data_IF_403086088945
#
_entry.id   IF_403086088945
#
_cell.length_a   1.000
_cell.length_b   1.000
_cell.length_c   1.000
_cell.angle_alpha   90.00
_cell.angle_beta   90.00
_cell.angle_gamma   90.00
#
_symmetry.space_group_name_H-M   'P 1'
#
loop_
_entity.id
_entity.type
_entity.pdbx_description
1 polymer ?
#
# COMPACT_ATOMS: atom_id res chain seq x y z
N UNK A 1 -33.71 -20.68 6.26
CA UNK A 1 -34.69 -20.04 7.44
C UNK A 1 -34.16 -18.99 7.70
N UNK A 2 -34.93 -18.10 7.09
CA UNK A 2 -34.35 -16.29 8.15
C UNK A 2 -35.05 -15.97 8.91
N UNK A 3 -34.68 -15.12 9.62
CA UNK A 3 -35.06 -14.64 10.84
C UNK A 3 -36.05 -13.89 10.77
N UNK A 4 -36.26 -13.31 9.69
CA UNK A 4 -38.31 -13.22 9.57
C UNK A 4 -39.14 -14.14 8.92
N UNK A 5 -38.85 -15.10 8.50
CA UNK A 5 -40.13 -16.14 8.88
C UNK A 5 -40.82 -16.74 10.14
N UNK A 6 -40.20 -16.13 11.15
CA UNK A 6 -40.60 -16.56 12.22
C UNK A 6 -41.03 -16.09 13.39
N UNK A 7 -41.21 -14.52 12.91
CA UNK A 7 -42.20 -13.48 13.90
C UNK A 7 -43.64 -13.09 13.41
N UNK A 8 -44.76 -13.29 14.24
CA UNK A 8 -46.25 -12.95 14.33
C UNK A 8 -46.58 -11.78 13.12
N UNK A 9 -47.38 -12.20 12.23
CA UNK A 9 -47.77 -11.40 11.71
C UNK A 9 -48.00 -9.83 11.62
N UNK A 10 -48.18 -9.05 12.63
CA UNK A 10 -48.37 -7.81 13.33
C UNK A 10 -47.42 -6.74 13.42
N UNK A 11 -45.87 -7.52 13.31
CA UNK A 11 -44.78 -6.21 13.31
C UNK A 11 -44.67 -5.64 12.23
N UNK A 12 -44.46 -3.92 11.76
CA UNK A 12 -44.10 -3.66 10.75
C UNK A 12 -42.73 -4.51 10.50
N UNK A 13 -42.65 -4.44 9.05
CA UNK A 13 -41.11 -4.67 8.32
C UNK A 13 -40.18 -3.63 9.27
N UNK A 14 -40.32 -2.35 9.42
CA UNK A 14 -39.13 -1.65 9.91
C UNK A 14 -38.80 -1.86 11.39
N UNK A 15 -40.13 -2.21 12.32
CA UNK A 15 -39.49 -2.45 13.61
C UNK A 15 -39.32 -4.19 13.45
N UNK A 16 -39.44 -5.17 12.91
CA UNK A 16 -38.66 -6.34 12.73
C UNK A 16 -37.83 -6.36 12.55
N UNK A 17 -37.03 -5.56 11.32
CA UNK A 17 -35.57 -4.74 11.26
C UNK A 17 -34.86 -4.10 12.73
N UNK A 18 -35.51 -3.12 13.06
CA UNK A 18 -35.18 -2.31 14.30
C UNK A 18 -34.58 -3.46 15.54
N UNK A 19 -35.58 -4.24 15.72
CA UNK A 19 -35.62 -5.36 16.75
C UNK A 19 -34.80 -6.14 16.52
N UNK A 20 -34.08 -6.66 15.53
CA UNK A 20 -32.93 -7.26 14.80
C UNK A 20 -31.87 -6.49 15.27
N UNK A 21 -31.66 -5.34 14.47
CA UNK A 21 -30.41 -4.91 14.62
C UNK A 21 -30.14 -4.72 16.18
N UNK A 22 -31.15 -4.30 17.21
CA UNK A 22 -30.85 -3.80 18.22
C UNK A 22 -30.47 -5.33 19.15
N UNK A 23 -31.49 -6.21 18.91
CA UNK A 23 -30.83 -7.58 19.73
C UNK A 23 -29.69 -8.28 19.13
N UNK A 24 -29.81 -8.43 17.60
CA UNK A 24 -28.51 -9.08 17.70
C UNK A 24 -27.07 -8.60 17.07
N UNK A 25 -27.16 -6.88 17.20
CA UNK A 25 -25.82 -6.16 16.83
C UNK A 25 -26.11 -5.22 17.99
N UNK A 26 -26.13 -4.86 19.02
CA UNK A 26 -26.50 -3.79 19.94
C UNK A 26 -27.37 -2.45 19.48
N UNK A 27 -27.60 -2.48 18.52
CA UNK A 27 -28.37 -1.45 17.93
C UNK A 27 -27.10 -0.20 16.84
N UNK A 28 -27.26 0.76 16.30
CA UNK A 28 -26.59 1.32 15.56
C UNK A 28 -25.13 1.55 15.86
N UNK A 29 -25.10 1.66 17.13
CA UNK A 29 -23.47 1.58 18.10
C UNK A 29 -22.60 0.13 17.48
N UNK A 30 -23.52 -1.03 18.08
CA UNK A 30 -22.91 -2.44 17.54
C UNK A 30 -22.33 -2.43 16.43
N UNK A 31 -23.02 -1.84 15.35
CA UNK A 31 -23.57 -1.94 13.47
C UNK A 31 -22.03 -1.02 13.04
N UNK A 32 -21.63 -0.12 13.97
CA UNK A 32 -20.78 0.47 13.72
C UNK A 32 -19.16 -0.04 14.42
N UNK A 33 -19.42 -0.60 15.64
CA UNK A 33 -18.21 -1.15 16.22
C UNK A 33 -17.95 -2.66 15.32
N UNK A 34 -18.69 -3.59 14.67
CA UNK A 34 -18.89 -4.54 13.89
C UNK A 34 -18.15 -4.53 12.24
N UNK A 35 -18.35 -2.99 12.02
CA UNK A 35 -18.03 -2.66 10.78
C UNK A 35 -16.37 -2.28 10.79
N UNK A 36 -15.74 -1.71 12.37
CA UNK A 36 -14.87 -1.31 12.55
C UNK A 36 -13.62 -2.70 12.65
N UNK A 37 -14.36 -3.61 13.37
CA UNK A 37 -13.64 -4.54 13.55
C UNK A 37 -13.52 -5.61 12.52
N UNK A 38 -14.12 -5.53 11.10
CA UNK A 38 -14.26 -6.09 10.09
C UNK A 38 -13.27 -5.63 9.02
N UNK A 39 -13.35 -3.77 9.20
CA UNK A 39 -12.45 -3.41 8.65
C UNK A 39 -10.96 -3.21 9.43
N UNK A 40 -10.71 -3.07 10.16
CA UNK A 40 -9.56 -3.92 11.34
C UNK A 40 -8.90 -4.95 10.83
N UNK A 41 -9.67 -6.19 10.98
CA UNK A 41 -9.22 -7.65 10.42
C UNK A 41 -8.97 -7.56 9.17
N UNK A 42 -9.75 -7.04 8.13
CA UNK A 42 -9.59 -6.84 6.45
C UNK A 42 -8.03 -5.96 6.50
N UNK A 43 -7.97 -5.10 7.36
CA UNK A 43 -6.32 -4.05 7.08
C UNK A 43 -5.27 -5.32 7.54
N UNK A 44 -5.34 -6.13 9.07
CA UNK A 44 -4.26 -6.88 9.21
C UNK A 44 -3.85 -8.55 8.25
N UNK A 45 -5.21 -8.33 8.01
CA UNK A 45 -4.81 -10.01 6.39
C UNK A 45 -3.89 -9.02 5.53
N UNK A 46 -4.62 -7.91 4.88
CA UNK A 46 -3.60 -7.21 3.55
C UNK A 46 -2.31 -6.57 4.03
N UNK A 47 -2.13 -6.34 5.03
CA UNK A 47 -0.66 -6.00 5.77
C UNK A 47 -0.10 -7.05 5.68
N UNK A 48 -0.69 -8.35 6.41
CA UNK A 48 -0.29 -9.81 6.46
C UNK A 48 0.69 -10.23 5.02
N UNK A 49 -0.40 -10.13 4.10
CA UNK A 49 -0.04 -10.69 3.09
C UNK A 49 0.91 -9.99 2.47
N UNK A 50 0.79 -8.28 2.50
CA UNK A 50 2.30 -7.94 2.02
C UNK A 50 3.50 -7.96 3.01
N UNK A 51 3.39 -8.31 3.71
CA UNK A 51 4.38 -8.33 4.46
C UNK A 51 5.11 -9.76 4.04
N UNK A 52 3.73 -10.83 3.94
CA UNK A 52 4.45 -11.90 3.60
C UNK A 52 5.23 -11.69 1.97
N UNK A 53 4.54 -11.26 1.31
CA UNK A 53 4.98 -10.74 0.14
C UNK A 53 6.64 -10.17 -0.06
N UNK A 54 7.09 -8.94 1.02
CA UNK A 54 8.20 -9.02 1.05
C UNK A 54 9.30 -10.05 1.52
N UNK A 55 8.77 -10.44 2.86
CA UNK A 55 9.60 -11.44 3.39
C UNK A 55 9.79 -12.58 2.26
N UNK A 56 9.23 -12.58 1.15
CA UNK A 56 9.09 -14.16 0.67
C UNK A 56 10.76 -13.86 -0.71
N UNK A 57 11.11 -12.49 -0.67
CA UNK A 57 11.90 -12.06 -1.59
C UNK A 57 13.42 -12.08 -0.51
N UNK A 58 13.41 -12.57 0.32
CA UNK A 58 14.65 -13.14 1.43
C UNK A 58 14.76 -14.52 1.55
N UNK A 59 13.60 -15.04 0.76
CA UNK A 59 13.48 -16.68 0.70
C UNK A 59 14.57 -17.04 -0.43
N UNK A 60 15.31 -18.30 -0.55
CA UNK A 60 15.66 -18.82 -1.31
C UNK A 60 14.62 -19.01 -2.56
N UNK A 61 14.67 -19.15 -3.70
CA UNK A 61 15.90 -18.26 -4.80
C UNK A 61 16.09 -17.05 -4.54
N UNK A 62 15.02 -16.40 -4.03
CA UNK A 62 14.68 -14.58 -3.68
C UNK A 62 15.70 -14.23 -3.61
N UNK A 63 16.40 -14.75 -2.60
CA UNK A 63 17.38 -13.69 -2.08
C UNK A 63 18.58 -13.52 -3.00
N UNK A 64 18.84 -14.43 -3.93
CA UNK A 64 20.12 -13.86 -4.59
C UNK A 64 19.45 -12.59 -6.05
N UNK A 65 18.18 -12.50 -6.25
CA UNK A 65 18.15 -11.23 -6.49
C UNK A 65 18.23 -10.15 -5.89
N UNK A 66 17.74 -10.56 -4.54
CA UNK A 66 18.03 -9.22 -3.49
C UNK A 66 19.27 -8.77 -3.88
N UNK A 67 20.17 -9.64 -3.35
CA UNK A 67 21.63 -8.89 -2.86
C UNK A 67 21.73 -9.03 -4.47
N UNK A 68 21.37 -8.86 -5.57
CA UNK A 68 21.99 -8.56 -6.78
C UNK A 68 21.44 -7.11 -6.86
N UNK A 69 20.39 -6.86 -6.67
CA UNK A 69 19.79 -5.65 -6.84
C UNK A 69 20.07 -4.46 -5.65
N UNK A 70 20.70 -5.19 -4.43
CA UNK A 70 21.75 -4.14 -3.45
C UNK A 70 23.04 -4.00 -4.21
N UNK A 71 23.66 -4.77 -4.23
CA UNK A 71 25.00 -4.16 -4.98
C UNK A 71 24.90 -3.87 -6.25
N UNK A 72 23.83 -3.91 -7.08
CA UNK A 72 23.37 -2.73 -7.91
C UNK A 72 23.26 -1.40 -7.83
N UNK A 73 22.50 -1.13 -6.73
CA UNK A 73 22.48 0.02 -6.13
C UNK A 73 23.13 0.40 -5.42
N UNK A 74 24.10 -0.41 -4.33
CA UNK A 74 25.83 0.13 -4.27
C UNK A 74 26.50 0.65 -4.97
N UNK A 75 27.02 0.09 -6.01
CA UNK A 75 27.35 0.64 -7.27
C UNK A 75 27.48 1.57 -7.95
N UNK A 76 25.94 2.07 -8.11
CA UNK A 76 25.07 3.26 -8.73
C UNK A 76 25.39 4.20 -7.73
N UNK A 77 24.97 4.06 -6.37
CA UNK A 77 25.09 5.20 -5.64
C UNK A 77 26.42 5.46 -5.14
N UNK A 78 27.54 4.67 -5.29
CA UNK A 78 29.06 4.37 -4.89
C UNK A 78 29.97 4.98 -5.99
N UNK A 79 29.66 5.28 -7.07
CA UNK A 79 30.34 5.61 -8.11
C UNK A 79 29.74 6.45 -9.29
N UNK A 80 28.19 6.30 -9.46
CA UNK A 80 27.44 7.76 -10.31
C UNK A 80 27.59 9.12 -9.46
N UNK A 81 27.96 10.41 -9.65
CA UNK A 81 27.59 11.57 -8.89
C UNK A 81 26.28 11.74 -9.09
N UNK A 82 26.04 12.27 -7.83
CA UNK A 82 24.35 12.36 -8.16
C UNK A 82 24.08 13.55 -8.93
N UNK A 83 23.47 13.44 -9.82
CA UNK A 83 23.15 14.67 -10.67
C UNK A 83 22.06 15.12 -11.06
N UNK A 84 21.26 15.69 -10.65
CA UNK A 84 19.60 16.38 -10.10
C UNK A 84 19.05 15.56 -11.03
N UNK A 85 19.11 14.82 -12.78
CA UNK A 85 18.96 14.10 -13.70
C UNK A 85 18.39 12.39 -12.45
N UNK A 86 19.42 11.79 -11.83
CA UNK A 86 19.32 10.50 -11.02
C UNK A 86 18.42 10.68 -10.09
N UNK A 87 18.74 12.04 -9.22
CA UNK A 87 17.51 12.22 -8.45
C UNK A 87 16.13 12.06 -8.75
N UNK A 88 15.66 13.11 -10.16
CA UNK A 88 14.47 13.08 -10.63
C UNK A 88 14.15 11.60 -11.00
N UNK A 89 15.24 10.60 -11.39
CA UNK A 89 14.67 9.50 -11.99
C UNK A 89 14.33 8.60 -10.24
N UNK A 90 14.69 8.42 -9.36
CA UNK A 90 14.69 7.75 -8.21
C UNK A 90 13.79 8.58 -7.29
N UNK A 91 12.96 9.85 -7.95
CA UNK A 91 11.81 10.26 -7.26
C UNK A 91 10.93 9.71 -8.52
N UNK A 92 10.58 9.43 -9.62
CA UNK A 92 9.74 9.35 -10.70
C UNK A 92 8.99 7.82 -10.52
N UNK A 93 10.43 7.09 -9.64
CA UNK A 93 10.02 5.23 -8.98
C UNK A 93 9.26 5.68 -7.84
N UNK A 94 9.09 6.81 -7.17
CA UNK A 94 8.19 6.66 -5.84
C UNK A 94 7.06 7.38 -6.33
N UNK A 95 6.45 8.20 -7.61
CA UNK A 95 5.44 8.48 -8.19
C UNK A 95 4.51 7.20 -8.64
N UNK A 96 5.39 6.25 -8.83
CA UNK A 96 5.13 4.73 -9.45
C UNK A 96 3.62 3.98 -8.14
N UNK A 97 4.20 4.36 -7.00
CA UNK A 97 2.89 4.16 -6.08
C UNK A 97 1.39 4.62 -6.38
N UNK A 98 2.05 5.87 -6.51
CA UNK A 98 0.83 6.59 -6.25
C UNK A 98 0.14 6.54 -8.06
N UNK A 99 0.70 6.23 -9.03
CA UNK A 99 0.03 5.99 -10.25
C UNK A 99 -0.69 4.41 -10.49
N UNK A 100 0.24 3.49 -9.61
CA UNK A 100 -0.49 2.08 -9.27
C UNK A 100 -1.98 2.53 -8.49
N UNK A 101 -1.89 2.99 -7.45
CA UNK A 101 -3.33 3.36 -6.77
C UNK A 101 -4.21 4.08 -7.95
N UNK A 102 -3.78 5.32 -8.52
CA UNK A 102 -4.78 5.73 -9.37
C UNK A 102 -5.19 4.79 -10.68
N UNK A 103 -4.05 4.13 -11.19
CA UNK A 103 -4.78 3.13 -12.08
C UNK A 103 -5.45 2.02 -11.98
N UNK A 104 -5.14 1.32 -10.32
CA UNK A 104 -6.22 0.52 -9.87
C UNK A 104 -7.56 1.29 -9.59
N UNK A 105 -7.99 2.42 -8.83
CA UNK A 105 -9.49 3.17 -9.13
C UNK A 105 -9.82 3.53 -10.49
N UNK A 106 -9.04 3.53 -11.25
CA UNK A 106 -9.71 3.83 -12.70
C UNK A 106 -9.94 2.45 -13.68
N UNK A 107 -9.55 1.28 -13.13
CA UNK A 107 -9.45 0.26 -13.40
C UNK A 107 -10.81 -0.50 -13.02
N UNK A 108 -10.89 -0.55 -11.46
CA UNK A 108 -12.03 -1.26 -11.06
C UNK A 108 -13.32 -0.33 -11.60
N UNK A 109 -13.23 1.09 -11.46
CA UNK A 109 -14.68 1.91 -11.95
C UNK A 109 -15.03 1.80 -13.02
N UNK A 110 -13.69 1.29 -14.00
CA UNK A 110 -14.72 1.18 -15.46
C UNK A 110 -15.02 -0.60 -15.82
N UNK A 111 -14.22 -1.52 -15.37
CA UNK A 111 -14.46 -2.70 -15.06
C UNK A 111 -15.68 -3.47 -14.18
N UNK A 112 -15.60 -2.91 -12.98
CA UNK A 112 -16.73 -3.61 -12.13
C UNK A 112 -18.27 -3.07 -12.11
N UNK A 113 -18.12 -1.74 -13.44
CA UNK A 113 -19.22 -0.69 -13.32
C UNK A 113 -20.22 -0.46 -12.11
N UNK A 114 -18.80 -0.29 -10.80
CA UNK A 114 -19.77 -0.26 -9.61
C UNK A 114 -19.19 0.83 -9.15
N UNK A 115 -19.25 1.72 -8.51
CA UNK A 115 -18.45 2.86 -8.14
C UNK A 115 -18.37 3.33 -6.54
N UNK A 116 -18.84 2.10 -5.86
CA UNK A 116 -19.01 1.93 -4.33
C UNK A 116 -17.42 1.01 -4.00
N UNK A 117 -16.84 2.44 -3.35
CA UNK A 117 -15.85 2.51 -2.52
C UNK A 117 -15.49 1.21 -1.67
N UNK A 118 -14.96 0.01 -2.24
CA UNK A 118 -14.27 -0.91 -1.49
C UNK A 118 -14.01 -0.68 -0.37
N UNK A 119 -13.94 -1.41 1.04
CA UNK A 119 -12.81 -1.29 1.94
C UNK A 119 -12.01 -1.54 2.05
N UNK A 120 -11.55 -2.39 0.60
CA UNK A 120 -10.01 -2.94 0.37
C UNK A 120 -9.58 -1.80 -0.50
N UNK A 121 -10.10 -0.80 -1.10
CA UNK A 121 -9.81 0.38 -1.64
C UNK A 121 -9.39 1.35 -0.85
N UNK A 122 -9.67 1.96 0.16
CA UNK A 122 -9.46 2.35 0.94
C UNK A 122 -8.00 1.98 1.72
N UNK A 123 -7.99 0.29 1.92
CA UNK A 123 -7.12 -0.49 2.69
C UNK A 123 -5.82 0.19 1.77
N UNK A 124 -5.85 -0.04 0.67
CA UNK A 124 -4.82 -0.03 -0.42
C UNK A 124 -4.14 1.23 -0.34
N UNK A 125 -5.16 2.57 -0.70
CA UNK A 125 -4.49 3.65 -0.33
C UNK A 125 -3.57 3.96 0.50
N UNK A 126 -4.28 3.32 2.05
CA UNK A 126 -3.76 3.33 3.20
C UNK A 126 -2.72 2.81 2.71
N UNK A 127 -2.16 1.97 2.46
CA UNK A 127 -0.59 0.79 2.50
C UNK A 127 0.10 1.28 1.58
N UNK A 128 -0.49 2.19 0.21
CA UNK A 128 -0.02 2.94 -1.05
C UNK A 128 0.52 4.52 -0.07
N UNK A 129 -0.08 4.78 0.60
CA UNK A 129 0.36 5.81 1.37
C UNK A 129 1.61 5.71 2.41
N UNK A 130 2.07 4.80 2.76
CA UNK A 130 3.16 4.36 3.66
C UNK A 130 4.69 4.77 3.29
N UNK A 131 4.92 4.32 1.76
CA UNK A 131 6.24 5.04 1.32
C UNK A 131 6.27 6.33 1.54
N UNK A 132 4.85 7.01 0.72
CA UNK A 132 4.81 8.46 1.11
C UNK A 132 4.85 9.04 2.17
N UNK A 133 4.75 8.70 3.25
CA UNK A 133 4.91 9.07 4.45
C UNK A 133 6.63 8.91 5.10
N UNK A 134 7.12 7.94 4.50
CA UNK A 134 8.39 7.92 5.20
C UNK A 134 9.45 8.66 3.77
N UNK A 135 9.07 8.48 2.43
CA UNK A 135 9.95 8.96 1.59
C UNK A 135 9.96 10.24 1.09
N UNK A 136 8.74 10.82 1.59
CA UNK A 136 8.64 12.24 0.64
C UNK A 136 9.34 13.37 2.21
N UNK A 137 9.50 13.19 3.18
CA UNK A 137 10.12 13.44 3.97
C UNK A 137 12.12 13.69 3.66
N UNK A 138 12.02 12.85 3.22
CA UNK A 138 13.82 12.40 2.49
C UNK A 138 13.81 13.12 1.01
N UNK A 139 12.96 13.18 0.59
CA UNK A 139 12.61 13.66 -0.96
C UNK A 139 12.90 15.50 -0.42
N UNK A 140 12.10 15.96 0.29
CA UNK A 140 12.05 16.98 0.64
C UNK A 140 13.26 17.72 1.26
N UNK A 141 13.37 16.70 1.93
CA UNK A 141 15.27 17.11 2.48
C UNK A 141 16.52 17.28 1.75
N UNK A 142 16.48 16.01 0.46
CA UNK A 142 16.98 16.28 -0.35
C UNK A 142 17.05 17.24 -1.10
N UNK A 143 15.71 17.54 -1.72
CA UNK A 143 15.62 18.68 -2.70
C UNK A 143 16.06 19.91 -1.89
N UNK A 144 15.44 20.41 -0.68
CA UNK A 144 16.28 21.68 -0.23
C UNK A 144 17.42 21.66 0.20
N UNK A 145 18.26 20.87 0.15
CA UNK A 145 19.38 20.65 0.08
C UNK A 145 20.25 21.03 -1.46
N UNK A 146 19.34 20.37 -2.55
CA UNK A 146 19.47 20.85 -3.92
C UNK A 146 19.55 22.32 -4.36
N UNK A 147 18.49 23.07 -3.58
CA UNK A 147 17.89 24.08 -4.17
C UNK A 147 19.13 25.35 -3.22
N UNK A 148 19.20 24.66 -2.17
CA UNK A 148 20.69 25.61 -1.17
C UNK A 148 22.03 25.63 -2.08
N UNK A 149 21.95 25.08 -3.29
CA UNK A 149 23.47 24.75 -3.61
C UNK A 149 24.73 23.99 -3.21
N UNK A 150 24.44 23.63 -2.25
CA UNK A 150 25.39 22.53 -1.72
C UNK A 150 25.46 21.88 -1.88
N UNK A 151 25.58 21.21 -3.26
CA UNK A 151 25.52 19.90 -3.69
C UNK A 151 26.24 18.80 -3.51
N UNK A 152 27.61 19.66 -2.96
CA UNK A 152 29.15 19.10 -2.77
C UNK A 152 29.17 18.40 -1.54
N UNK A 153 28.27 18.55 -0.25
CA UNK A 153 28.08 18.70 0.88
C UNK A 153 26.47 16.97 0.61
N UNK A 154 26.16 17.08 -0.36
CA UNK A 154 24.68 15.66 0.39
C UNK A 154 26.27 14.87 -1.15
N UNK A 155 26.45 15.09 -1.69
CA UNK A 155 27.12 14.09 -2.50
C UNK A 155 28.56 13.42 -1.57
N UNK A 156 28.90 14.25 -0.56
CA UNK A 156 29.75 14.09 0.72
C UNK A 156 28.83 12.67 1.58
N UNK A 157 28.04 13.47 1.46
CA UNK A 157 27.02 12.53 2.92
C UNK A 157 26.69 11.27 2.19
N UNK A 158 26.41 11.21 0.76
CA UNK A 158 25.17 10.10 0.32
C UNK A 158 26.77 9.03 -0.35
N UNK A 159 28.25 9.89 -0.42
CA UNK A 159 29.19 8.70 -1.15
C UNK A 159 29.80 8.27 0.10
N UNK A 160 29.85 8.96 1.58
CA UNK A 160 30.23 8.36 2.83
C UNK A 160 29.40 7.32 3.08
N UNK A 161 28.12 7.53 2.86
CA UNK A 161 26.77 6.20 3.64
C UNK A 161 26.21 5.57 2.10
N UNK A 162 26.74 5.25 1.32
CA UNK A 162 26.39 4.85 -0.33
C UNK A 162 25.59 3.69 0.63
N UNK A 163 26.15 2.54 1.15
CA UNK A 163 25.75 1.45 1.62
C UNK A 163 24.39 1.60 2.46
N UNK A 164 23.69 2.60 2.94
CA UNK A 164 22.67 2.56 3.57
C UNK A 164 21.58 3.28 3.05
N UNK A 165 22.13 4.20 1.96
CA UNK A 165 21.22 4.54 0.66
C UNK A 165 20.88 4.00 -0.25
N UNK A 166 21.93 2.58 -0.70
CA UNK A 166 21.25 1.29 -1.41
C UNK A 166 20.27 0.39 -0.39
N UNK A 167 20.82 0.42 0.80
CA UNK A 167 19.64 -0.73 1.12
C UNK A 167 18.13 0.37 1.69
N UNK A 168 18.39 1.11 1.79
CA UNK A 168 16.99 1.95 1.62
C UNK A 168 15.83 2.06 0.37
N UNK A 169 16.72 2.00 -0.75
CA UNK A 169 16.58 1.77 -2.33
C UNK A 169 15.89 0.12 -2.87
N UNK A 170 16.76 -0.10 -2.15
CA UNK A 170 16.15 -1.69 -2.43
C UNK A 170 15.26 -2.20 -1.70
N UNK A 171 15.30 -2.14 -0.63
CA UNK A 171 13.57 -2.60 0.39
C UNK A 171 12.41 -1.63 -0.04
N UNK A 172 12.59 -0.02 -0.60
CA UNK A 172 11.71 0.71 -1.10
C UNK A 172 11.39 -0.21 -2.59
N UNK A 173 12.35 -0.65 -3.40
CA UNK A 173 11.75 -0.93 -4.66
C UNK A 173 11.36 -2.56 -4.34
N UNK A 174 11.51 -3.20 -3.33
CA UNK A 174 11.14 -4.60 -2.85
C UNK A 174 9.39 -4.56 -2.29
N UNK A 175 9.30 -3.51 -1.45
CA UNK A 175 7.98 -2.75 -1.23
C UNK A 175 7.33 -2.47 -2.40
N UNK A 176 7.63 -1.99 -3.64
CA UNK A 176 6.75 -1.67 -4.49
C UNK A 176 6.31 -2.77 -5.13
N UNK A 177 7.57 -3.69 -5.84
CA UNK A 177 7.23 -5.52 -6.18
C UNK A 177 5.79 -6.13 -4.90
N UNK A 178 6.09 -6.28 -3.99
CA UNK A 178 5.14 -6.68 -3.03
C UNK A 178 3.77 -5.71 -3.26
N UNK A 179 3.81 -4.47 -3.31
CA UNK A 179 2.63 -3.96 -3.54
C UNK A 179 1.84 -4.12 -4.85
N UNK A 180 2.72 -4.51 -5.93
CA UNK A 180 2.51 -4.93 -7.06
C UNK A 180 1.49 -6.47 -7.15
N UNK A 181 2.12 -7.31 -6.23
CA UNK A 181 1.85 -8.55 -6.49
C UNK A 181 0.83 -8.42 -5.44
N UNK A 182 0.16 -7.59 -3.94
CA UNK A 182 -0.60 -7.62 -3.62
C UNK A 182 -1.95 -6.97 -4.34
N UNK A 183 -2.26 -5.99 -5.41
CA UNK A 183 -2.37 -5.56 -6.41
C UNK A 183 -3.33 -6.75 -7.12
N UNK A 184 -2.41 -7.25 -7.56
CA UNK A 184 -2.49 -8.38 -8.91
C UNK A 184 -3.45 -9.49 -8.26
N UNK A 185 -3.24 -9.91 -7.20
CA UNK A 185 -3.82 -10.97 -6.52
C UNK A 185 -5.54 -10.43 -6.02
N UNK A 186 -5.96 -9.25 -5.91
CA UNK A 186 -6.84 -8.97 -5.48
C UNK A 186 -8.11 -8.82 -7.01
N UNK A 187 -6.79 -8.49 -8.15
CA UNK A 187 -7.59 -8.41 -9.52
C UNK A 187 -8.07 -9.63 -10.34
N UNK A 188 -7.18 -10.96 -9.52
CA UNK A 188 -7.41 -12.31 -10.26
C UNK A 188 -8.56 -12.82 -10.45
N UNK A 189 -9.79 -12.32 -8.60
CA UNK A 189 -10.86 -12.17 -8.37
C UNK A 189 -11.94 -11.60 -9.59
N UNK A 190 -11.84 -10.62 -10.33
CA UNK A 190 -12.59 -10.17 -10.70
C UNK A 190 -12.11 -10.75 -12.96
N UNK A 191 -11.19 -11.24 -13.13
CA UNK A 191 -10.57 -11.85 -14.09
C UNK A 191 -10.73 -13.50 -14.54
N UNK A 192 -12.25 -14.15 -13.75
CA UNK A 192 -12.76 -15.50 -13.57
C UNK A 192 -14.12 -15.19 -14.65
N UNK A 193 -14.34 -13.98 -15.44
CA UNK A 193 -15.50 -14.28 -15.88
C UNK A 193 -15.32 -14.05 -17.19
#
# INVERSE_FOLDING_TARGET
MTALEQKPSEISFQDAVNTIINNDFGGGKGLVEMEKKCYESVVDEMLGQQWNYLKSNFKFPNLFYTLILLLTFYFVVSNIPFAPFIIAFLLTTIVVVSILTLARYFYIGYFTLDTKNSIKDKIIARIASIPGMLIHPGIIFVWSFFLNRNTNKLNLLVTNHAVIVAIFISMFILYIISFIRLNRQEFKVYMIK
#
